data_IF_063805107532
#
_entry.id   IF_063805107532
#
_cell.length_a   1.000
_cell.length_b   1.000
_cell.length_c   1.000
_cell.angle_alpha   90.00
_cell.angle_beta   90.00
_cell.angle_gamma   90.00
#
_symmetry.space_group_name_H-M   'P 1'
#
loop_
_entity.id
_entity.type
_entity.pdbx_description
1 polymer ?
#
# COMPACT_ATOMS: atom_id res chain seq x y z
N UNK A 1 -18.88 -11.58 17.38
CA UNK A 1 -19.26 -10.48 18.00
C UNK A 1 -19.19 -9.19 17.91
N UNK A 2 -17.88 -8.86 17.24
CA UNK A 2 -17.17 -7.44 16.61
C UNK A 2 -18.11 -6.78 15.32
N UNK A 3 -18.03 -7.86 14.57
CA UNK A 3 -18.86 -7.65 13.66
C UNK A 3 -20.36 -7.24 13.80
N UNK A 4 -20.83 -7.63 14.77
CA UNK A 4 -22.15 -6.97 15.19
C UNK A 4 -22.26 -6.34 15.40
N UNK A 5 -21.54 -5.82 16.48
CA UNK A 5 -21.43 -4.36 17.00
C UNK A 5 -20.59 -3.58 15.89
N UNK A 6 -20.36 -3.59 15.06
CA UNK A 6 -19.66 -2.89 14.00
C UNK A 6 -21.28 -2.51 12.62
N UNK A 7 -21.70 -3.51 12.45
CA UNK A 7 -22.88 -3.45 12.23
C UNK A 7 -23.98 -2.48 12.80
N UNK A 8 -24.46 -2.67 13.84
CA UNK A 8 -24.84 -1.71 14.61
C UNK A 8 -24.47 -0.19 14.25
N UNK A 9 -23.13 0.33 14.81
CA UNK A 9 -22.62 1.40 14.34
C UNK A 9 -22.78 2.01 12.57
N UNK A 10 -22.67 1.07 11.96
CA UNK A 10 -22.76 1.41 10.25
C UNK A 10 -24.32 1.64 10.21
N UNK A 11 -25.54 1.24 10.66
CA UNK A 11 -26.59 1.52 10.96
C UNK A 11 -27.44 2.48 11.37
N UNK A 12 -26.26 2.87 12.89
CA UNK A 12 -26.48 4.02 13.66
C UNK A 12 -26.31 5.26 13.18
N UNK A 13 -24.80 5.02 12.51
CA UNK A 13 -24.28 6.81 11.52
C UNK A 13 -24.94 7.31 10.82
N UNK A 14 -26.31 7.55 10.49
CA UNK A 14 -27.46 7.81 9.63
C UNK A 14 -26.43 8.46 8.14
N UNK A 15 -27.78 8.46 6.94
CA UNK A 15 -27.26 8.73 5.61
C UNK A 15 -27.75 9.87 5.57
N UNK A 16 -26.33 10.95 5.54
CA UNK A 16 -26.81 12.17 5.30
C UNK A 16 -26.50 12.56 3.79
N UNK A 17 -27.40 13.12 2.90
CA UNK A 17 -27.21 13.36 1.81
C UNK A 17 -26.22 14.47 1.34
N UNK A 18 -25.64 15.33 2.40
CA UNK A 18 -24.97 15.99 2.47
C UNK A 18 -23.31 15.62 3.19
N UNK A 19 -23.35 14.43 3.35
CA UNK A 19 -22.19 13.59 3.90
C UNK A 19 -22.15 12.16 3.29
N UNK A 20 -21.03 11.74 2.56
CA UNK A 20 -20.86 10.22 2.44
C UNK A 20 -20.40 9.44 3.31
N UNK A 21 -19.60 9.98 4.57
CA UNK A 21 -19.56 8.81 5.39
C UNK A 21 -20.36 7.70 5.07
N UNK A 22 -21.41 7.98 5.84
CA UNK A 22 -22.27 7.20 6.47
C UNK A 22 -22.92 6.48 4.97
N UNK A 23 -23.41 6.45 4.18
CA UNK A 23 -23.65 5.83 2.74
C UNK A 23 -21.99 4.74 2.39
N UNK A 24 -21.18 5.13 2.44
CA UNK A 24 -19.87 4.55 2.14
C UNK A 24 -19.72 3.56 3.67
N UNK A 25 -19.91 3.50 4.78
CA UNK A 25 -19.91 2.49 6.06
C UNK A 25 -20.53 1.73 6.09
N UNK A 26 -21.89 1.79 5.23
CA UNK A 26 -23.35 1.03 4.88
C UNK A 26 -22.88 0.30 3.58
N UNK A 27 -22.44 0.83 2.85
CA UNK A 27 -22.39 -0.09 1.37
C UNK A 27 -20.96 -0.80 1.33
N UNK A 28 -19.74 -0.55 2.26
CA UNK A 28 -18.51 -1.24 2.49
C UNK A 28 -19.09 -2.71 3.71
N UNK A 29 -19.73 -2.61 4.36
CA UNK A 29 -20.08 -3.36 5.48
C UNK A 29 -20.88 -4.44 4.85
N UNK A 30 -22.01 -4.14 3.64
CA UNK A 30 -22.69 -4.88 3.20
C UNK A 30 -21.97 -5.20 1.71
N UNK A 31 -20.91 -5.04 1.72
CA UNK A 31 -19.88 -5.87 0.45
C UNK A 31 -19.03 -6.66 1.06
N UNK A 32 -18.90 -6.52 2.48
CA UNK A 32 -18.14 -7.67 3.20
C UNK A 32 -18.73 -8.87 3.10
N UNK A 33 -19.88 -8.49 3.97
CA UNK A 33 -20.83 -9.60 3.80
C UNK A 33 -21.29 -10.24 2.86
N UNK A 34 -21.61 -9.74 1.71
CA UNK A 34 -21.42 -10.21 0.07
C UNK A 34 -20.13 -11.09 -0.21
N UNK A 35 -18.93 -10.54 0.30
CA UNK A 35 -18.24 -11.60 0.00
C UNK A 35 -17.90 -12.82 1.03
N UNK A 36 -18.20 -12.69 2.07
CA UNK A 36 -18.07 -13.95 3.14
C UNK A 36 -19.03 -14.70 2.46
N UNK A 37 -20.42 -14.44 1.80
CA UNK A 37 -21.10 -15.82 0.79
C UNK A 37 -20.73 -16.19 -0.23
N UNK A 38 -19.41 -14.92 -0.75
CA UNK A 38 -18.87 -15.82 -1.81
C UNK A 38 -17.77 -16.73 -1.27
N UNK A 39 -16.80 -16.59 -0.69
CA UNK A 39 -16.09 -17.61 -0.33
C UNK A 39 -16.63 -18.89 0.26
N UNK A 40 -17.86 -18.60 0.94
CA UNK A 40 -18.72 -19.77 1.89
C UNK A 40 -19.07 -20.69 0.85
N UNK A 41 -20.09 -19.70 -0.68
CA UNK A 41 -19.84 -20.68 -1.56
C UNK A 41 -18.87 -21.41 -2.47
N UNK A 42 -18.14 -20.81 -1.80
CA UNK A 42 -16.47 -21.01 -2.70
C UNK A 42 -16.26 -22.32 -2.25
N UNK A 43 -16.59 -22.62 -1.06
CA UNK A 43 -16.22 -23.75 -0.34
C UNK A 43 -17.26 -25.34 -0.31
N UNK A 44 -18.62 -25.04 -0.64
CA UNK A 44 -19.51 -25.73 -0.68
C UNK A 44 -19.62 -26.19 -2.12
N UNK A 45 -19.19 -25.33 -3.31
CA UNK A 45 -19.65 -26.30 -4.23
C UNK A 45 -18.15 -27.29 -4.45
N UNK A 46 -18.74 -28.29 -4.90
CA UNK A 46 -18.57 -29.52 -5.08
C UNK A 46 -17.69 -29.52 -6.71
N UNK A 47 -16.70 -30.28 -6.89
CA UNK A 47 -15.81 -30.24 -8.03
C UNK A 47 -16.80 -30.41 -9.57
N UNK A 48 -17.23 -29.25 -10.41
CA UNK A 48 -17.61 -29.35 -11.47
C UNK A 48 -17.43 -29.06 -12.37
N UNK A 49 -17.46 -29.10 -14.12
CA UNK A 49 -16.83 -28.67 -15.12
C UNK A 49 -15.60 -28.03 -14.85
N UNK A 50 -14.60 -27.56 -15.86
CA UNK A 50 -13.47 -26.35 -16.09
C UNK A 50 -14.63 -24.97 -16.33
N UNK A 51 -15.21 -24.92 -16.32
CA UNK A 51 -16.57 -23.76 -16.46
C UNK A 51 -16.93 -23.26 -15.42
N UNK A 52 -17.73 -24.04 -14.85
CA UNK A 52 -17.79 -24.03 -12.89
C UNK A 52 -16.58 -23.64 -12.30
N UNK A 53 -15.52 -23.91 -12.21
CA UNK A 53 -14.34 -23.92 -11.59
C UNK A 53 -13.24 -22.44 -11.56
N UNK A 54 -13.87 -22.05 -13.46
CA UNK A 54 -12.93 -20.75 -13.67
C UNK A 54 -14.19 -19.66 -13.38
N UNK A 55 -15.42 -19.90 -12.64
CA UNK A 55 -16.52 -18.96 -12.51
C UNK A 55 -16.53 -18.79 -10.94
N UNK A 56 -16.19 -20.28 -10.22
CA UNK A 56 -15.31 -19.80 -8.98
C UNK A 56 -14.31 -19.07 -8.60
N UNK A 57 -13.34 -19.24 -9.52
CA UNK A 57 -11.98 -18.56 -9.17
C UNK A 57 -12.24 -17.30 -9.66
N UNK A 58 -13.05 -16.93 -11.01
CA UNK A 58 -13.02 -15.82 -11.22
C UNK A 58 -14.04 -14.87 -9.64
N UNK A 59 -15.08 -15.64 -9.63
CA UNK A 59 -15.75 -14.75 -8.65
C UNK A 59 -14.90 -14.74 -7.03
N UNK A 60 -14.01 -15.64 -7.08
CA UNK A 60 -13.01 -15.53 -5.57
C UNK A 60 -12.39 -14.78 -5.52
N UNK A 61 -11.46 -14.48 -6.60
CA UNK A 61 -10.17 -13.21 -6.91
C UNK A 61 -10.70 -12.00 -6.97
N UNK A 62 -12.23 -11.74 -7.76
CA UNK A 62 -12.72 -10.54 -7.74
C UNK A 62 -13.62 -10.04 -6.46
N UNK A 63 -13.99 -11.10 -5.43
CA UNK A 63 -14.43 -11.32 -4.56
C UNK A 63 -13.67 -10.31 -3.16
N UNK A 64 -12.25 -11.59 -3.51
CA UNK A 64 -11.17 -10.83 -2.32
C UNK A 64 -10.76 -9.58 -2.20
N UNK A 65 -10.74 -9.05 -4.25
CA UNK A 65 -10.08 -7.98 -4.22
C UNK A 65 -11.07 -6.45 -3.69
N UNK A 66 -12.76 -6.54 -4.07
CA UNK A 66 -13.76 -5.70 -3.65
C UNK A 66 -13.96 -5.88 -2.09
N UNK A 67 -13.85 -7.23 -1.21
CA UNK A 67 -13.60 -7.03 0.23
C UNK A 67 -12.20 -6.31 0.91
N UNK A 68 -10.96 -6.43 -0.23
CA UNK A 68 -10.02 -5.29 0.53
C UNK A 68 -9.97 -4.25 0.52
N UNK A 69 -11.17 -2.80 -0.72
CA UNK A 69 -11.17 -2.05 -1.18
C UNK A 69 -12.63 -1.78 -0.37
N UNK A 70 -13.76 -2.65 0.24
CA UNK A 70 -14.73 -2.24 1.18
C UNK A 70 -13.95 -1.95 2.53
N UNK A 71 -12.65 -2.94 3.31
CA UNK A 71 -12.34 -2.71 4.20
C UNK A 71 -11.75 -1.48 4.56
N UNK A 72 -11.29 -0.93 2.84
CA UNK A 72 -10.64 0.40 3.22
C UNK A 72 -11.99 1.85 3.14
N UNK A 73 -12.72 1.47 2.78
CA UNK A 73 -13.97 1.98 2.59
C UNK A 73 -14.83 1.77 4.11
N UNK A 74 -14.87 1.36 4.54
CA UNK A 74 -15.12 0.84 5.51
C UNK A 74 -14.23 1.56 7.18
N UNK A 75 -13.28 1.64 7.27
CA UNK A 75 -11.96 2.37 7.39
C UNK A 75 -12.21 3.60 7.47
N UNK A 76 -12.64 4.61 6.25
CA UNK A 76 -13.04 5.79 6.32
C UNK A 76 -14.25 6.48 6.47
N UNK A 77 -15.39 5.19 6.08
CA UNK A 77 -16.39 5.54 6.71
C UNK A 77 -16.61 5.73 8.25
N UNK A 78 -16.19 4.60 8.85
CA UNK A 78 -15.93 4.51 10.46
C UNK A 78 -15.29 5.76 11.29
N UNK A 79 -14.10 6.18 10.97
CA UNK A 79 -13.20 6.67 11.26
C UNK A 79 -12.17 7.90 10.94
N UNK A 80 -13.10 8.48 9.85
CA UNK A 80 -13.12 9.18 8.43
C UNK A 80 -11.10 8.92 8.15
N UNK A 81 -10.69 8.13 8.76
CA UNK A 81 -9.18 7.83 8.05
C UNK A 81 -8.96 6.32 7.59
N UNK A 82 -7.70 6.41 7.03
CA UNK A 82 -7.38 5.33 6.32
C UNK A 82 -6.63 4.82 7.29
N UNK A 83 -6.09 5.21 8.33
CA UNK A 83 -4.88 4.57 9.56
C UNK A 83 -5.13 3.29 9.77
N UNK A 84 -6.64 2.47 10.01
CA UNK A 84 -6.34 1.08 10.68
C UNK A 84 -6.31 0.09 9.22
N UNK A 85 -5.96 0.62 8.19
CA UNK A 85 -5.90 -0.65 7.92
C UNK A 85 -4.25 0.24 6.54
N UNK A 86 -4.00 -1.27 5.87
CA UNK A 86 -2.32 -1.22 5.26
C UNK A 86 -2.28 -2.53 4.54
N UNK A 87 -3.11 -3.18 3.83
CA UNK A 87 -3.55 -4.55 2.68
C UNK A 87 -1.86 -4.25 2.27
N UNK A 88 -1.26 -3.38 1.71
CA UNK A 88 0.03 -3.37 1.26
C UNK A 88 1.19 -4.11 1.45
N UNK A 89 0.89 -4.45 3.26
CA UNK A 89 2.03 -4.85 3.80
C UNK A 89 1.90 -6.13 4.31
N UNK A 90 0.76 -6.79 3.50
CA UNK A 90 0.79 -8.60 3.66
C UNK A 90 1.27 -8.74 2.23
N UNK A 91 2.23 -9.32 2.24
CA UNK A 91 2.33 -9.89 0.88
C UNK A 91 1.83 -10.48 -0.12
N UNK A 92 1.08 -11.73 0.48
CA UNK A 92 -0.09 -12.53 -0.30
C UNK A 92 -0.67 -11.70 -0.63
N UNK A 93 -1.45 -10.82 -0.10
CA UNK A 93 -2.76 -9.75 -0.68
C UNK A 93 -2.32 -8.47 -1.46
N UNK A 94 -0.86 -7.97 -0.92
CA UNK A 94 -0.24 -7.50 -1.98
C UNK A 94 -0.51 -7.91 -3.56
N UNK A 95 -0.06 -8.96 -3.86
CA UNK A 95 0.47 -9.62 -4.78
C UNK A 95 -1.46 -10.12 -5.98
N UNK A 96 -2.51 -9.86 -4.92
CA UNK A 96 -3.50 -10.05 -5.75
C UNK A 96 -4.01 -9.11 -6.40
N UNK A 97 -3.77 -8.15 -6.10
CA UNK A 97 -3.82 -6.93 -7.21
C UNK A 97 -3.05 -7.02 -8.65
N UNK A 98 -2.16 -7.76 -8.76
CA UNK A 98 -1.05 -8.41 -10.16
C UNK A 98 -2.14 -9.52 -10.25
N UNK A 99 -2.40 -10.64 -9.84
CA UNK A 99 -3.05 -11.40 -10.26
C UNK A 99 -4.37 -11.22 -10.44
N UNK A 100 -5.30 -10.70 -10.19
CA UNK A 100 -6.28 -10.16 -10.50
C UNK A 100 -6.52 -9.41 -11.70
N UNK A 101 -5.46 -8.37 -12.08
CA UNK A 101 -5.20 -7.73 -13.09
C UNK A 101 -4.84 -8.63 -14.74
N UNK A 102 -4.20 -9.64 -14.20
CA UNK A 102 -3.24 -10.30 -15.39
C UNK A 102 -4.76 -11.50 -15.28
N UNK A 103 -5.32 -11.92 -14.68
CA UNK A 103 -6.27 -12.71 -14.94
C UNK A 103 -7.98 -12.51 -15.28
N UNK A 104 -8.09 -11.16 -14.79
CA UNK A 104 -9.80 -11.21 -14.52
C UNK A 104 -9.95 -9.70 -15.24
N UNK A 105 -8.85 -8.82 -15.02
CA UNK A 105 -9.08 -7.12 -15.11
C UNK A 105 -8.69 -6.97 -16.62
N UNK A 106 -6.90 -7.30 -17.21
CA UNK A 106 -7.15 -6.86 -18.32
C UNK A 106 -6.06 -8.36 -19.03
N UNK A 107 -6.66 -9.17 -19.35
CA UNK A 107 -5.76 -10.46 -19.76
C UNK A 107 -5.17 -10.39 -21.00
N UNK A 108 -6.02 -9.84 -21.83
CA UNK A 108 -5.67 -9.80 -23.25
C UNK A 108 -4.79 -8.79 -23.82
N UNK A 109 -4.62 -7.45 -23.13
CA UNK A 109 -4.08 -6.54 -24.01
C UNK A 109 -3.46 -5.14 -22.33
N UNK A 110 -2.38 -5.13 -21.89
CA UNK A 110 -1.88 -4.88 -21.31
C UNK A 110 -0.90 -4.02 -22.09
N UNK A 111 -0.50 -2.54 -21.84
CA UNK A 111 0.30 -1.22 -22.05
C UNK A 111 1.11 -1.02 -21.23
N UNK A 112 2.35 -1.66 -21.38
CA UNK A 112 3.63 -0.86 -20.96
C UNK A 112 4.44 0.64 -20.75
N UNK A 113 5.05 1.09 -19.92
CA UNK A 113 5.23 2.86 -20.21
C UNK A 113 6.46 2.24 -21.49
N UNK A 114 7.08 1.77 -21.72
CA UNK A 114 8.30 1.19 -22.86
C UNK A 114 7.48 1.05 -24.51
N UNK A 115 6.20 1.23 -24.12
CA UNK A 115 5.08 0.31 -25.42
C UNK A 115 5.27 -0.65 -25.68
N UNK A 116 5.46 -1.72 -24.73
CA UNK A 116 5.47 -3.04 -25.02
C UNK A 116 3.74 -3.62 -24.63
N UNK A 117 4.17 -4.79 -25.19
CA UNK A 117 2.23 -5.43 -24.77
C UNK A 117 2.54 -6.56 -24.14
N UNK A 118 1.63 -6.39 -23.06
CA UNK A 118 1.19 -8.00 -22.30
C UNK A 118 0.05 -8.58 -22.56
N UNK A 119 -0.36 -10.07 -22.90
CA UNK A 119 -1.39 -10.80 -22.13
C UNK A 119 -0.82 -12.23 -21.56
N UNK A 120 -1.65 -12.26 -20.67
CA UNK A 120 -1.66 -13.89 -20.21
C UNK A 120 -2.89 -14.80 -20.83
N UNK A 121 -2.76 -15.91 -20.18
CA UNK A 121 -2.84 -17.09 -20.61
C UNK A 121 -2.97 -18.18 -19.52
N UNK A 122 -4.50 -18.46 -19.27
CA UNK A 122 -5.12 -19.73 -18.18
C UNK A 122 -4.67 -20.89 -18.37
N UNK A 123 -3.57 -21.81 -17.82
CA UNK A 123 -3.14 -23.20 -18.54
C UNK A 123 -4.75 -23.93 -17.50
N UNK A 124 -5.04 -24.76 -18.65
CA UNK A 124 -6.35 -25.03 -18.03
C UNK A 124 -6.54 -26.76 -17.78
N UNK A 125 -5.23 -27.25 -18.10
CA UNK A 125 -4.70 -28.31 -17.68
C UNK A 125 -4.54 -28.72 -16.00
N UNK A 126 -4.22 -27.97 -15.47
CA UNK A 126 -4.01 -27.88 -14.00
C UNK A 126 -5.01 -27.12 -13.26
N UNK A 127 -6.19 -26.48 -14.04
CA UNK A 127 -6.95 -25.27 -13.09
C UNK A 127 -7.41 -26.52 -12.28
N UNK A 128 -7.66 -26.14 -10.68
CA UNK A 128 -8.67 -26.49 -9.75
C UNK A 128 -9.16 -25.53 -8.57
N UNK A 129 -10.86 -26.04 -7.85
CA UNK A 129 -10.25 -25.24 -6.88
C UNK A 129 -9.19 -24.47 -5.86
N UNK A 130 -8.05 -25.36 -5.67
CA UNK A 130 -7.11 -25.04 -5.16
C UNK A 130 -6.03 -24.17 -5.48
N UNK A 131 -5.73 -24.34 -6.81
CA UNK A 131 -4.59 -23.33 -7.48
C UNK A 131 -5.02 -22.89 -8.76
N UNK A 132 -4.46 -21.96 -9.55
CA UNK A 132 -4.78 -21.51 -11.14
C UNK A 132 -2.79 -21.12 -11.44
N UNK A 133 -2.68 -22.10 -12.65
CA UNK A 133 -1.61 -21.71 -13.66
C UNK A 133 -1.76 -20.53 -14.37
N UNK A 134 -0.78 -19.83 -14.76
CA UNK A 134 -1.03 -18.83 -16.04
C UNK A 134 0.57 -18.17 -16.23
N UNK A 135 0.34 -18.23 -17.60
CA UNK A 135 1.67 -17.23 -18.28
C UNK A 135 1.33 -16.54 -19.16
N UNK A 136 2.20 -15.72 -18.31
CA UNK A 136 2.39 -13.83 -19.40
C UNK A 136 3.17 -14.03 -19.86
N UNK A 137 3.16 -13.93 -21.14
CA UNK A 137 3.52 -13.36 -22.46
C UNK A 137 3.70 -11.40 -22.29
N UNK A 138 5.23 -11.45 -22.72
CA UNK A 138 5.60 -9.46 -22.33
C UNK A 138 6.35 -9.13 -23.91
N UNK A 139 6.07 -9.01 -24.87
CA UNK A 139 6.23 -8.01 -26.13
C UNK A 139 7.13 -7.17 -25.79
N UNK A 140 8.23 -6.82 -25.99
CA UNK A 140 8.93 -5.53 -26.08
C UNK A 140 10.04 -5.90 -26.90
N UNK A 141 10.60 -4.73 -27.38
CA UNK A 141 11.23 -4.40 -28.65
C UNK A 141 11.89 -5.54 -28.76
N UNK A 142 11.34 -6.39 -29.71
CA UNK A 142 11.27 -7.67 -30.63
C UNK A 142 12.14 -8.83 -29.90
N UNK A 143 11.68 -8.89 -28.54
CA UNK A 143 11.70 -9.88 -27.25
C UNK A 143 10.70 -10.47 -26.46
N UNK A 144 10.55 -11.50 -26.49
CA UNK A 144 9.35 -12.44 -26.03
C UNK A 144 9.62 -12.59 -24.45
N UNK A 145 9.33 -12.00 -23.67
CA UNK A 145 9.64 -12.69 -22.25
C UNK A 145 8.33 -13.29 -21.66
N UNK A 146 8.40 -14.49 -21.04
CA UNK A 146 7.29 -15.54 -20.23
C UNK A 146 7.52 -15.82 -19.33
N UNK A 147 6.41 -15.25 -18.17
CA UNK A 147 6.40 -15.62 -16.95
C UNK A 147 5.27 -16.51 -16.63
N UNK A 148 5.65 -17.50 -16.07
CA UNK A 148 4.59 -18.65 -15.50
C UNK A 148 4.42 -18.47 -13.98
N UNK A 149 3.57 -18.37 -13.50
CA UNK A 149 2.78 -17.96 -12.42
C UNK A 149 1.93 -19.01 -11.63
N UNK A 150 1.73 -19.45 -10.75
CA UNK A 150 1.30 -20.57 -9.85
C UNK A 150 0.64 -19.86 -8.73
N UNK A 151 -0.52 -20.17 -8.75
CA UNK A 151 -1.57 -19.15 -7.52
C UNK A 151 -2.39 -20.27 -6.38
N UNK A 152 -1.90 -20.36 -5.13
CA UNK A 152 -2.45 -21.54 -4.35
C UNK A 152 -3.61 -20.23 -3.67
N UNK A 153 -5.03 -20.99 -3.85
CA UNK A 153 -6.29 -20.15 -3.40
C UNK A 153 -6.17 -19.80 -1.71
N UNK A 154 -5.74 -20.86 -0.96
CA UNK A 154 -5.39 -20.99 0.38
C UNK A 154 -5.28 -20.07 1.38
N UNK A 155 -3.18 -19.72 0.33
CA UNK A 155 -2.69 -18.44 1.44
C UNK A 155 -3.90 -17.27 1.24
N UNK A 156 -4.10 -17.32 0.31
CA UNK A 156 -4.65 -16.11 0.18
C UNK A 156 -6.17 -15.68 0.88
N UNK A 157 -6.73 -16.67 1.23
CA UNK A 157 -7.89 -16.69 1.83
C UNK A 157 -7.57 -16.71 3.24
N UNK A 158 -6.89 -17.47 3.80
CA UNK A 158 -6.29 -17.09 5.27
C UNK A 158 -5.41 -16.03 5.86
N UNK A 159 -5.03 -15.19 4.60
CA UNK A 159 -4.54 -14.02 4.72
C UNK A 159 -5.57 -13.22 4.78
N UNK A 160 -6.43 -13.16 3.66
CA UNK A 160 -7.61 -12.29 3.49
C UNK A 160 -8.47 -12.35 4.83
N UNK A 161 -8.77 -13.51 5.46
CA UNK A 161 -9.37 -13.53 6.85
C UNK A 161 -8.64 -13.25 7.77
N UNK A 162 -7.63 -13.27 8.40
CA UNK A 162 -6.61 -12.80 8.85
C UNK A 162 -6.52 -11.36 9.16
N UNK A 163 -6.91 -10.49 7.97
CA UNK A 163 -6.16 -9.50 8.20
C UNK A 163 -7.87 -8.70 8.13
N UNK A 164 -8.36 -9.17 7.41
CA UNK A 164 -9.94 -8.49 7.75
C UNK A 164 -10.74 -8.61 8.99
N UNK A 165 -10.20 -9.77 10.42
CA UNK A 165 -10.35 -9.93 11.73
C UNK A 165 -9.17 -8.58 12.56
N UNK A 166 -8.41 -8.64 12.35
CA UNK A 166 -7.32 -7.30 12.41
C UNK A 166 -7.81 -5.92 12.47
N UNK A 167 -8.29 -5.49 11.00
CA UNK A 167 -8.66 -4.70 10.53
C UNK A 167 -10.06 -4.22 11.34
N UNK A 168 -11.44 -4.96 11.31
CA UNK A 168 -12.28 -4.52 12.11
C UNK A 168 -12.27 -4.76 13.56
N UNK A 169 -11.16 -5.23 14.38
CA UNK A 169 -10.62 -5.06 15.56
C UNK A 169 -10.20 -3.67 15.77
N UNK A 170 -9.39 -3.40 15.03
CA UNK A 170 -8.90 -1.86 15.01
C UNK A 170 -9.60 -0.62 14.98
N UNK A 171 -10.79 -0.71 13.66
CA UNK A 171 -11.92 0.01 13.78
C UNK A 171 -12.46 0.05 15.14
N UNK A 172 -12.94 -1.08 15.56
CA UNK A 172 -13.81 -1.21 16.74
C UNK A 172 -13.26 -0.54 17.77
N UNK A 173 -11.87 -1.06 18.42
CA UNK A 173 -11.37 -0.49 19.32
C UNK A 173 -11.44 0.78 19.02
N UNK A 174 -11.02 2.06 17.72
CA UNK A 174 -11.03 2.87 18.02
C UNK A 174 -12.65 3.60 17.97
N UNK A 175 -12.94 3.19 17.54
CA UNK A 175 -14.85 3.85 17.34
C UNK A 175 -15.24 3.92 18.96
N UNK A 176 -15.05 3.00 19.45
CA UNK A 176 -15.60 2.30 21.19
C UNK A 176 -14.64 3.26 22.16
N UNK A 177 -13.58 3.76 21.35
CA UNK A 177 -12.40 4.73 22.44
C UNK A 177 -12.85 5.80 22.72
N UNK A 178 -12.88 6.61 23.79
CA UNK A 178 -13.09 7.25 24.44
C UNK A 178 -12.44 8.87 23.86
N UNK A 179 -12.48 9.79 23.44
CA UNK A 179 -11.58 10.89 23.03
C UNK A 179 -10.56 11.35 24.23
N UNK A 180 -9.58 11.25 23.66
CA UNK A 180 -8.22 11.79 24.34
C UNK A 180 -7.37 12.25 23.70
N UNK A 181 -6.63 12.95 24.94
CA UNK A 181 -5.90 14.08 24.65
C UNK A 181 -4.32 13.64 24.99
N UNK A 182 -3.39 12.76 24.43
CA UNK A 182 -2.27 12.41 24.59
C UNK A 182 -1.37 14.12 24.84
N UNK A 183 0.20 13.37 25.09
CA UNK A 183 1.26 14.23 24.40
C UNK A 183 2.04 13.08 23.39
N UNK A 184 1.43 12.18 22.60
CA UNK A 184 1.60 11.51 21.68
C UNK A 184 2.34 12.63 20.73
N UNK A 185 1.50 13.57 20.37
CA UNK A 185 1.41 14.71 18.91
C UNK A 185 3.31 14.91 19.28
N UNK A 186 3.28 15.46 20.33
CA UNK A 186 4.42 16.62 21.15
C UNK A 186 5.66 15.66 21.16
N UNK A 187 5.37 14.17 21.65
CA UNK A 187 6.73 12.89 21.41
C UNK A 187 7.16 12.86 19.93
N UNK A 188 6.37 12.75 19.41
CA UNK A 188 6.63 12.75 17.62
C UNK A 188 7.35 14.01 17.16
N UNK A 189 6.44 15.39 17.78
CA UNK A 189 7.65 16.42 16.86
C UNK A 189 8.82 16.52 18.25
N UNK A 190 8.98 16.14 19.02
CA UNK A 190 10.46 15.91 19.77
C UNK A 190 11.28 14.53 19.15
N UNK A 191 10.62 13.66 18.27
CA UNK A 191 11.12 12.38 17.57
C UNK A 191 11.62 13.05 16.27
N UNK A 192 10.80 13.86 15.42
CA UNK A 192 11.34 14.74 14.01
C UNK A 192 12.39 15.69 14.43
N UNK A 193 13.01 15.91 15.98
CA UNK A 193 13.91 16.85 16.07
C UNK A 193 15.31 15.92 16.11
N UNK A 194 15.15 14.99 17.36
CA UNK A 194 15.87 13.88 17.94
C UNK A 194 16.35 12.87 17.15
N UNK A 195 15.58 12.51 16.72
CA UNK A 195 15.75 11.12 15.90
C UNK A 195 16.08 9.75 16.95
N UNK A 196 15.92 10.03 18.13
CA UNK A 196 16.10 9.07 18.99
C UNK A 196 15.01 7.72 18.81
N UNK A 197 16.11 6.77 18.72
CA UNK A 197 15.45 5.32 18.66
C UNK A 197 15.02 4.60 20.24
N UNK A 198 15.11 5.34 21.59
CA UNK A 198 14.37 4.86 22.78
C UNK A 198 13.19 5.46 22.60
N UNK A 199 12.85 7.00 22.33
CA UNK A 199 11.78 7.72 22.31
C UNK A 199 10.52 7.51 20.82
N UNK A 200 11.15 6.42 20.14
CA UNK A 200 10.38 6.09 19.26
C UNK A 200 9.88 4.41 19.58
N UNK A 201 10.49 4.16 20.44
CA UNK A 201 10.07 2.99 21.30
C UNK A 201 9.03 3.50 21.93
N UNK A 202 9.20 4.03 22.90
CA UNK A 202 8.26 4.73 23.91
C UNK A 202 7.18 4.86 23.50
N UNK A 203 6.80 6.24 22.49
CA UNK A 203 5.84 6.35 21.42
C UNK A 203 5.18 5.05 20.61
N UNK A 204 5.85 3.83 20.45
CA UNK A 204 4.92 2.89 19.79
C UNK A 204 3.95 2.44 20.95
N UNK A 205 5.09 1.88 22.34
CA UNK A 205 4.32 1.40 23.40
C UNK A 205 3.04 2.12 23.72
N UNK A 206 3.15 3.54 23.87
CA UNK A 206 1.73 4.01 24.56
C UNK A 206 1.36 4.42 23.27
N UNK A 207 1.37 4.59 21.77
CA UNK A 207 0.14 4.36 20.68
C UNK A 207 -0.20 3.11 20.90
N UNK A 208 -0.02 2.12 21.37
CA UNK A 208 -0.78 0.77 20.98
C UNK A 208 -1.26 0.77 22.55
N UNK A 209 -1.09 0.95 23.39
CA UNK A 209 -1.90 1.60 24.66
C UNK A 209 -2.98 2.15 24.65
N UNK A 210 -2.83 2.98 23.96
CA UNK A 210 -3.71 4.43 24.03
C UNK A 210 -4.81 4.13 23.28
N UNK A 211 -4.08 3.81 22.14
CA UNK A 211 -5.70 3.24 20.80
C UNK A 211 -5.92 1.70 21.38
N UNK A 212 -5.98 1.02 21.95
CA UNK A 212 -6.15 -0.35 22.55
C UNK A 212 -5.71 -1.62 21.27
N UNK A 213 -4.70 -0.58 20.54
CA UNK A 213 -4.45 -2.04 19.53
C UNK A 213 -3.31 -3.14 19.48
N UNK A 214 -3.61 -4.07 18.77
CA UNK A 214 -2.70 -5.26 19.09
C UNK A 214 -1.67 -5.22 18.57
N UNK A 215 -0.10 -5.73 19.28
CA UNK A 215 1.27 -5.48 18.56
C UNK A 215 1.22 -5.99 17.43
N UNK A 216 0.48 -6.71 16.53
CA UNK A 216 0.13 -7.35 15.55
C UNK A 216 -0.28 -5.93 14.76
N UNK A 217 -1.02 -5.39 15.04
CA UNK A 217 -1.63 -4.41 14.30
C UNK A 217 -0.96 -3.64 12.71
N UNK A 218 -1.60 -3.36 11.90
CA UNK A 218 -1.31 -3.05 10.76
C UNK A 218 -1.43 -1.55 10.43
N UNK A 219 -1.82 -0.82 11.85
CA UNK A 219 -2.06 0.45 11.82
C UNK A 219 -0.51 1.46 11.22
N UNK A 220 -1.21 2.27 10.40
CA UNK A 220 -0.55 3.25 9.29
C UNK A 220 1.04 3.76 10.50
N UNK A 221 0.15 4.35 11.76
CA UNK A 221 0.91 4.63 12.45
C UNK A 221 2.64 4.17 13.10
N UNK A 222 1.74 2.47 13.17
CA UNK A 222 2.77 1.77 13.58
C UNK A 222 3.68 1.30 12.60
N UNK A 223 3.32 1.34 11.72
CA UNK A 223 4.21 0.59 10.27
C UNK A 223 5.07 2.11 9.85
N UNK A 224 4.52 3.61 9.89
CA UNK A 224 5.87 4.61 9.50
C UNK A 224 6.88 4.33 10.78
N UNK A 225 6.40 3.77 11.88
CA UNK A 225 6.84 4.18 13.09
C UNK A 225 8.21 2.57 13.08
N UNK A 226 7.85 1.76 12.25
CA UNK A 226 8.92 0.24 12.00
C UNK A 226 9.67 1.07 10.76
N UNK A 227 9.27 1.58 9.57
CA UNK A 227 9.90 2.69 8.86
C UNK A 227 10.89 3.50 9.13
N UNK A 228 10.67 4.06 10.39
CA UNK A 228 11.81 5.24 10.43
C UNK A 228 12.71 4.44 11.68
N UNK A 229 12.06 3.30 12.41
CA UNK A 229 12.66 2.68 12.99
C UNK A 229 14.56 2.01 12.07
N UNK A 230 13.94 1.59 10.80
CA UNK A 230 15.23 0.84 9.81
C UNK A 230 15.90 1.95 9.21
N UNK A 231 15.04 3.55 8.84
CA UNK A 231 15.83 4.78 8.97
C UNK A 231 16.88 5.07 9.89
N UNK A 232 16.49 5.12 10.81
CA UNK A 232 17.54 5.03 12.33
C UNK A 232 18.76 4.67 12.25
N UNK A 233 18.50 3.39 12.15
CA UNK A 233 19.31 1.88 12.10
C UNK A 233 20.04 2.05 10.96
N UNK A 234 20.04 2.98 9.81
CA UNK A 234 20.83 2.84 8.48
C UNK A 234 22.03 3.85 8.42
N UNK A 235 22.85 2.72 8.42
CA UNK A 235 24.15 3.46 8.37
C UNK A 235 24.81 3.58 6.70
N UNK A 236 24.93 4.69 6.67
CA UNK A 236 25.29 5.36 4.86
C UNK A 236 26.84 5.92 4.82
N UNK A 237 27.99 5.75 4.53
CA UNK A 237 28.92 6.21 4.49
C UNK A 237 29.19 7.60 3.46
N UNK A 238 28.25 7.57 1.92
CA UNK A 238 27.81 8.60 1.72
C UNK A 238 27.31 9.72 1.97
N UNK A 239 28.01 11.09 2.36
CA UNK A 239 27.44 12.10 2.76
C UNK A 239 25.60 12.39 2.21
N UNK A 240 26.20 12.15 0.54
CA UNK A 240 24.71 12.84 0.13
C UNK A 240 23.05 11.82 0.22
N UNK A 241 23.81 10.56 0.25
CA UNK A 241 22.82 9.76 0.48
C UNK A 241 22.85 9.82 2.09
N UNK A 242 23.39 9.47 2.61
CA UNK A 242 23.03 9.96 4.31
C UNK A 242 22.18 10.88 4.56
N UNK A 243 22.22 12.42 3.75
CA UNK A 243 21.72 13.37 4.02
C UNK A 243 20.18 13.34 3.39
N UNK A 244 19.93 11.86 2.00
CA UNK A 244 18.52 11.58 1.82
C UNK A 244 17.85 10.64 3.41
N UNK A 245 18.38 9.80 3.81
CA UNK A 245 18.55 9.14 4.34
C UNK A 245 17.70 10.15 5.96
N UNK A 246 18.23 10.97 6.12
CA UNK A 246 17.98 11.90 7.38
C UNK A 246 16.67 12.51 6.84
N UNK A 247 16.46 12.79 5.48
CA UNK A 247 15.49 13.56 4.76
C UNK A 247 14.54 12.80 5.22
N UNK A 248 14.55 11.47 4.42
CA UNK A 248 13.39 10.28 4.84
C UNK A 248 13.34 9.70 5.87
N UNK A 249 13.68 9.99 7.18
CA UNK A 249 13.50 10.05 8.54
C UNK A 249 12.62 10.83 8.92
N UNK A 250 12.90 12.29 8.36
CA UNK A 250 11.53 13.23 9.27
C UNK A 250 10.64 13.42 7.92
N UNK A 251 10.41 12.69 6.74
CA UNK A 251 9.25 12.74 6.42
C UNK A 251 8.64 11.54 7.06
N UNK A 252 8.71 10.77 7.36
CA UNK A 252 8.33 9.73 8.33
C UNK A 252 7.60 9.74 9.21
N UNK A 253 8.54 10.92 10.59
CA UNK A 253 8.14 11.37 11.45
C UNK A 253 7.11 12.05 11.12
N UNK A 254 6.91 13.31 10.19
CA UNK A 254 5.91 14.15 9.81
C UNK A 254 4.60 13.54 9.42
N UNK A 255 4.61 12.49 9.10
CA UNK A 255 3.39 11.65 8.56
C UNK A 255 2.96 10.62 9.81
N UNK A 256 3.93 10.55 10.70
CA UNK A 256 3.23 9.56 12.15
C UNK A 256 2.76 11.21 12.98
N UNK A 257 3.49 12.48 12.88
CA UNK A 257 2.79 13.64 13.62
C UNK A 257 1.30 13.95 13.03
N UNK A 258 1.19 14.08 11.67
CA UNK A 258 0.12 14.41 11.24
C UNK A 258 -1.28 13.25 11.46
N UNK A 259 -0.80 11.95 11.43
CA UNK A 259 -1.59 10.57 11.94
C UNK A 259 -2.27 10.82 13.28
N UNK A 260 -1.27 11.06 14.00
CA UNK A 260 -1.11 11.73 15.79
C UNK A 260 -2.42 12.48 15.98
N UNK A 261 -2.24 14.04 15.40
CA UNK A 261 -2.61 14.86 15.15
C UNK A 261 -4.31 14.27 14.83
N UNK A 262 -4.35 14.35 13.48
CA UNK A 262 -5.85 13.86 13.88
C UNK A 262 -6.42 12.41 14.06
N UNK A 263 -5.77 11.69 14.65
CA UNK A 263 -6.48 10.80 16.06
C UNK A 263 -6.52 11.32 17.16
N UNK A 264 -6.36 12.37 17.31
CA UNK A 264 -6.86 13.85 18.93
C UNK A 264 -7.88 14.46 17.92
N UNK A 265 -7.88 14.69 16.80
CA UNK A 265 -8.82 15.61 16.23
C UNK A 265 -8.05 17.32 16.49
N UNK A 266 -6.99 17.11 16.17
CA UNK A 266 -5.83 18.42 16.97
C UNK A 266 -5.93 18.69 15.18
N UNK A 267 -5.36 20.31 15.38
CA UNK A 267 -4.87 21.06 14.43
C UNK A 267 -3.69 21.83 14.62
N UNK A 268 -2.06 21.31 13.96
CA UNK A 268 -0.84 21.48 14.20
C UNK A 268 -0.45 21.72 12.70
N UNK A 269 0.50 22.71 12.85
CA UNK A 269 1.52 23.14 11.31
C UNK A 269 2.47 21.41 11.46
N UNK A 270 2.45 21.09 10.38
CA UNK A 270 3.73 20.78 10.42
C UNK A 270 4.95 20.69 10.30
N UNK A 271 6.02 20.16 10.65
CA UNK A 271 7.34 20.42 10.52
C UNK A 271 7.51 20.27 9.54
N UNK A 272 8.66 21.64 8.47
CA UNK A 272 9.09 21.69 7.08
C UNK A 272 10.20 20.96 7.50
N UNK A 273 10.80 20.31 5.82
CA UNK A 273 12.40 19.88 5.95
C UNK A 273 12.55 20.11 4.66
N UNK A 274 13.41 20.52 4.28
CA UNK A 274 14.34 21.14 3.05
C UNK A 274 14.84 19.85 2.32
N UNK A 275 14.52 19.83 1.24
CA UNK A 275 14.94 18.55 -0.09
C UNK A 275 16.22 18.65 -0.38
N UNK A 276 16.61 17.25 -0.10
CA UNK A 276 18.43 17.16 0.04
C UNK A 276 18.90 17.82 -1.66
N UNK A 277 20.22 17.82 -1.66
CA UNK A 277 20.89 18.56 -2.84
C UNK A 277 20.58 16.92 -4.52
N UNK A 278 20.68 16.07 -3.37
CA UNK A 278 20.52 15.01 -4.59
C UNK A 278 19.35 14.45 -5.37
N UNK A 279 18.11 14.55 -4.35
CA UNK A 279 16.84 14.34 -4.79
C UNK A 279 15.95 15.84 -5.55
N UNK A 280 16.50 17.10 -5.08
CA UNK A 280 16.29 18.40 -5.63
C UNK A 280 16.99 18.28 -7.47
N UNK A 281 18.32 17.43 -7.73
CA UNK A 281 19.08 17.44 -8.94
C UNK A 281 18.06 16.34 -9.48
N UNK A 282 17.75 15.42 -9.09
CA UNK A 282 16.42 14.67 -9.68
C UNK A 282 14.97 14.82 -10.14
N UNK A 283 14.66 15.95 -9.41
CA UNK A 283 13.71 16.45 -9.75
C UNK A 283 13.55 17.55 -10.42
N UNK A 284 14.91 18.36 -10.69
CA UNK A 284 14.56 18.88 -11.55
C UNK A 284 15.26 18.42 -13.40
N UNK A 285 15.36 16.85 -13.19
CA UNK A 285 15.77 16.08 -14.41
C UNK A 285 14.31 15.71 -14.74
N UNK A 286 13.43 15.06 -14.00
CA UNK A 286 12.14 14.73 -13.96
C UNK A 286 10.99 16.11 -14.75
N UNK A 287 11.61 17.01 -14.05
CA UNK A 287 10.64 18.33 -14.60
C UNK A 287 10.97 18.77 -16.15
N UNK A 288 12.19 18.16 -16.86
CA UNK A 288 12.70 18.36 -17.87
C UNK A 288 12.47 17.70 -18.71
N UNK A 289 12.20 16.38 -18.63
CA UNK A 289 11.87 15.42 -19.46
C UNK A 289 10.27 14.87 -18.84
N UNK A 290 9.32 15.58 -18.40
CA UNK A 290 8.29 15.20 -17.31
C UNK A 290 7.01 14.05 -18.13
N UNK A 291 6.59 14.71 -19.04
CA UNK A 291 6.11 13.72 -20.10
C UNK A 291 6.35 12.11 -20.35
N UNK A 292 7.44 11.66 -20.52
CA UNK A 292 8.70 10.45 -20.71
C UNK A 292 8.58 9.85 -19.06
N UNK A 293 9.42 10.86 -18.03
CA UNK A 293 10.23 10.42 -16.70
C UNK A 293 8.84 10.43 -15.87
N UNK A 294 7.54 11.36 -15.98
CA UNK A 294 6.51 11.02 -15.05
C UNK A 294 5.94 9.66 -14.93
N UNK A 295 5.61 9.16 -16.26
CA UNK A 295 5.27 7.51 -15.68
C UNK A 295 5.77 6.66 -14.73
N UNK A 296 7.81 6.43 -15.52
CA UNK A 296 8.31 5.75 -14.71
C UNK A 296 8.64 5.45 -13.39
N UNK A 297 8.05 6.88 -12.58
CA UNK A 297 8.58 7.06 -11.26
C UNK A 297 7.24 6.61 -10.59
N UNK A 298 6.52 6.22 -10.98
CA UNK A 298 5.17 5.57 -10.22
C UNK A 298 4.65 4.53 -9.81
N UNK A 299 5.71 3.29 -9.96
CA UNK A 299 6.50 2.14 -9.76
C UNK A 299 7.48 1.56 -8.92
N UNK A 300 8.24 2.95 -8.59
CA UNK A 300 9.47 2.54 -7.82
C UNK A 300 9.60 2.40 -6.95
N UNK A 301 8.00 2.66 -5.85
CA UNK A 301 7.93 2.53 -4.79
C UNK A 301 8.06 0.96 -4.05
N UNK A 302 7.96 -0.21 -5.00
CA UNK A 302 7.76 -1.16 -4.87
C UNK A 302 8.37 -1.97 -5.76
N UNK A 303 9.42 -2.65 -5.31
CA UNK A 303 10.78 -3.72 -5.75
C UNK A 303 10.22 -4.43 -6.61
N UNK A 304 9.03 -5.17 -6.29
CA UNK A 304 7.72 -6.83 -6.66
C UNK A 304 7.52 -5.92 -7.80
N UNK A 305 6.98 -4.76 -8.07
CA UNK A 305 6.22 -4.43 -8.90
C UNK A 305 6.94 -4.97 -10.51
N UNK A 306 6.11 -5.08 -11.45
CA UNK A 306 6.66 -5.66 -12.89
C UNK A 306 6.80 -5.11 -13.44
N UNK A 307 7.27 -3.77 -13.49
CA UNK A 307 8.05 -2.80 -14.49
C UNK A 307 8.73 -2.35 -13.60
N UNK A 308 9.10 -2.25 -11.96
CA UNK A 308 10.44 -1.88 -11.25
C UNK A 308 11.30 -1.60 -12.32
N UNK A 309 11.98 -2.93 -12.46
CA UNK A 309 13.09 -3.00 -13.14
C UNK A 309 13.77 -2.69 -14.13
N UNK A 310 12.80 -1.92 -15.47
CA UNK A 310 12.27 -1.62 -16.63
C UNK A 310 12.61 -0.21 -16.30
N UNK A 311 12.10 0.58 -15.72
CA UNK A 311 10.99 1.72 -15.31
C UNK A 311 12.97 2.24 -14.80
N UNK A 312 13.47 1.90 -14.06
CA UNK A 312 14.31 2.24 -13.73
C UNK A 312 15.69 2.22 -14.33
N UNK A 313 15.64 1.22 -15.28
CA UNK A 313 16.98 1.20 -16.53
C UNK A 313 16.41 1.94 -17.38
N UNK A 314 15.09 2.31 -17.75
CA UNK A 314 14.62 3.49 -18.67
C UNK A 314 15.35 5.14 -18.34
N UNK A 315 14.70 5.12 -17.17
CA UNK A 315 15.23 6.35 -16.12
C UNK A 315 16.87 6.88 -16.19
N UNK A 316 17.48 5.50 -16.35
CA UNK A 316 18.96 5.90 -16.19
C UNK A 316 19.28 5.92 -17.98
N UNK A 317 19.23 5.08 -18.75
CA UNK A 317 19.07 5.57 -19.95
C UNK A 317 19.01 7.39 -20.76
N UNK A 318 17.82 7.48 -20.01
CA UNK A 318 17.39 9.05 -20.09
C UNK A 318 18.28 10.01 -19.75
N UNK A 319 19.44 9.37 -18.72
CA UNK A 319 20.08 10.97 -17.88
C UNK A 319 21.42 10.77 -18.19
N UNK A 320 22.69 11.17 -18.05
CA UNK A 320 23.81 11.71 -17.21
C UNK A 320 23.87 12.09 -16.11
N UNK A 321 22.77 12.99 -15.49
CA UNK A 321 23.28 13.73 -14.73
C UNK A 321 23.50 12.74 -13.09
N UNK A 322 24.61 13.29 -12.51
CA UNK A 322 25.34 12.11 -11.69
C UNK A 322 24.31 12.18 -10.48
N UNK A 323 23.48 12.82 -9.82
CA UNK A 323 22.79 13.06 -8.94
C UNK A 323 20.93 11.92 -9.35
N UNK A 324 21.19 12.02 -10.96
CA UNK A 324 20.24 10.89 -11.00
C UNK A 324 20.30 9.25 -10.81
N UNK A 325 21.34 9.35 -12.13
CA UNK A 325 22.39 8.05 -11.91
C UNK A 325 22.30 7.35 -10.18
N UNK A 326 23.24 8.17 -9.40
CA UNK A 326 23.88 7.79 -8.04
C UNK A 326 22.23 7.33 -7.40
N UNK A 327 20.80 8.31 -7.47
CA UNK A 327 20.00 7.67 -6.73
C UNK A 327 19.23 6.69 -7.08
N UNK A 328 19.16 6.43 -8.62
CA UNK A 328 18.79 5.02 -9.04
C UNK A 328 19.61 3.74 -9.06
N UNK A 329 21.16 3.88 -8.75
CA UNK A 329 22.10 2.75 -8.74
C UNK A 329 21.86 2.57 -7.04
N UNK A 330 21.62 3.57 -6.41
CA UNK A 330 21.06 3.00 -4.95
C UNK A 330 20.23 2.50 -4.69
N UNK A 331 19.10 2.67 -5.19
CA UNK A 331 17.80 2.05 -5.41
C UNK A 331 17.62 0.99 -6.06
N UNK A 332 18.64 0.21 -7.10
CA UNK A 332 18.72 -0.61 -7.63
C UNK A 332 19.60 -1.47 -6.62
N UNK A 333 20.85 -0.96 -5.94
CA UNK A 333 21.43 -2.00 -5.09
C UNK A 333 20.53 -2.45 -3.39
N UNK A 334 19.69 -1.69 -3.33
CA UNK A 334 19.39 -2.06 -2.17
C UNK A 334 17.78 -3.19 -2.31
N UNK A 335 18.51 -4.48 -1.10
CA UNK A 335 17.49 -5.74 -1.66
C UNK A 335 16.36 -5.00 -0.25
N UNK A 336 16.31 -4.40 0.53
CA UNK A 336 15.28 -4.74 1.64
C UNK A 336 14.33 -3.73 0.90
N UNK A 337 13.33 -4.74 0.99
CA UNK A 337 11.83 -3.82 0.22
C UNK A 337 11.04 -2.61 0.87
N UNK A 338 11.82 -2.49 2.51
CA UNK A 338 10.51 -1.41 2.96
C UNK A 338 12.09 -0.38 2.55
N UNK A 339 13.13 -0.24 2.12
CA UNK A 339 14.55 0.27 2.12
C UNK A 339 13.76 0.65 0.58
N UNK A 340 13.21 -0.08 -0.27
CA UNK A 340 13.01 0.20 -1.60
C UNK A 340 12.01 1.23 -1.85
N UNK A 341 10.70 0.55 -0.80
CA UNK A 341 9.75 1.49 -0.44
C UNK A 341 10.16 2.85 -0.02
N UNK A 342 10.94 3.49 0.89
CA UNK A 342 11.51 4.69 1.04
C UNK A 342 11.96 5.27 -0.05
N UNK A 343 13.24 4.76 -0.21
CA UNK A 343 13.62 5.71 -1.49
C UNK A 343 12.73 6.31 -2.69
N UNK A 344 11.62 4.76 -3.31
CA UNK A 344 10.93 5.01 -4.45
C UNK A 344 9.75 5.95 -3.95
N UNK A 345 9.46 6.02 -3.07
CA UNK A 345 8.27 6.67 -2.16
C UNK A 345 8.98 8.72 -2.01
N UNK A 346 10.29 8.78 -1.68
CA UNK A 346 10.75 10.01 -2.17
C UNK A 346 10.75 10.42 -3.61
N UNK A 347 11.38 9.77 -4.63
CA UNK A 347 10.96 9.45 -5.98
C UNK A 347 9.79 10.10 -6.47
N UNK A 348 9.28 9.10 -6.32
CA UNK A 348 7.15 9.00 -6.64
C UNK A 348 6.96 10.62 -5.99
N UNK A 349 7.16 11.65 -4.87
CA UNK A 349 6.55 12.61 -4.40
C UNK A 349 6.64 14.06 -5.29
N UNK A 350 7.73 13.55 -6.36
CA UNK A 350 7.71 14.84 -7.52
C UNK A 350 6.21 15.15 -7.82
N UNK A 351 6.03 16.66 -7.62
CA UNK A 351 4.96 16.85 -8.23
C UNK A 351 4.84 17.34 -9.58
N UNK A 352 4.12 17.64 -10.77
CA UNK A 352 3.83 18.35 -11.96
C UNK A 352 3.87 19.75 -11.86
N UNK A 353 4.24 20.45 -12.64
CA UNK A 353 4.07 21.72 -12.66
C UNK A 353 2.95 22.15 -12.68
N UNK A 354 2.01 21.85 -13.41
CA UNK A 354 0.69 21.85 -13.32
C UNK A 354 -0.45 21.47 -12.27
N UNK A 355 0.16 20.83 -11.01
CA UNK A 355 -0.56 20.70 -9.90
C UNK A 355 -0.55 21.59 -8.88
N UNK A 356 0.43 22.92 -9.09
CA UNK A 356 0.52 23.60 -7.98
C UNK A 356 -1.03 24.96 -8.21
N UNK A 357 -1.71 24.27 -8.92
CA UNK A 357 -2.98 25.19 -9.24
C UNK A 357 -3.94 24.72 -9.15
N UNK A 358 -4.41 23.61 -8.35
CA UNK A 358 -5.84 23.45 -7.55
C UNK A 358 -6.07 23.11 -6.47
#
# INVERSE_FOLDING_TARGET
MIRHALKDMVEDIGKDEKNSHGARAAAAFAMLENVDLMIEAYHEDSDADNGAVLLDVFGLMQGLFVGVDALYDLAIGLTRFKYHINININKTLHELKYIRNDIVGHPTHRTYPDGGVGFSMLDLDVLSKDCLTYKTYVYQKNKLDIKKREVHFKPLLEAYAKEQEKILDDIHAYVTHDEVMTDIPEQVFRLFESLNQKLLVQIKTEFIKTYRLKPTSNHRFLWRAGLLERLILWEERDKELNALILYMSRVQAIKMHEIALDMEKRQARSPYVSLPTLLNGFYRFIRRHEDKALPLIGNLHDGNHPLFESDVEALKAMSTHKSVIKILDWLSAVKDEQKVYLIGSMIRAYRPKTSSGK
#
